data_IF_227274323924
#
_entry.id   IF_227274323924
#
_cell.length_a   1.000
_cell.length_b   1.000
_cell.length_c   1.000
_cell.angle_alpha   90.00
_cell.angle_beta   90.00
_cell.angle_gamma   90.00
#
_symmetry.space_group_name_H-M   'P 1'
#
loop_
_entity.id
_entity.type
_entity.pdbx_description
1 polymer ?
#
# COMPACT_ATOMS: atom_id res chain seq x y z
N UNK A 1 -17.15 -5.63 19.42
CA UNK A 1 -15.46 -5.89 17.89
C UNK A 1 -16.04 -6.66 16.76
N UNK A 2 -16.57 -7.68 16.52
CA UNK A 2 -15.94 -9.00 15.76
C UNK A 2 -17.37 -9.06 14.90
N UNK A 3 -18.41 -9.16 15.80
CA UNK A 3 -19.83 -8.89 14.76
C UNK A 3 -20.09 -7.90 13.68
N UNK A 4 -20.06 -6.78 13.44
CA UNK A 4 -19.78 -5.42 12.90
C UNK A 4 -19.18 -5.92 11.74
N UNK A 5 -18.04 -6.39 11.74
CA UNK A 5 -16.68 -6.88 10.86
C UNK A 5 -17.37 -8.31 9.73
N UNK A 6 -18.62 -9.11 10.60
CA UNK A 6 -18.96 -10.13 9.78
C UNK A 6 -19.87 -9.62 8.88
N UNK A 7 -21.03 -8.71 9.46
CA UNK A 7 -21.16 -7.91 8.30
C UNK A 7 -20.66 -7.09 7.17
N UNK A 8 -19.81 -6.38 7.56
CA UNK A 8 -19.07 -6.43 6.07
C UNK A 8 -18.21 -7.26 5.60
N UNK A 9 -17.78 -8.59 6.21
CA UNK A 9 -17.38 -9.17 5.33
C UNK A 9 -18.36 -9.82 4.84
N UNK A 10 -19.75 -10.43 5.05
CA UNK A 10 -20.81 -10.59 4.18
C UNK A 10 -21.13 -9.80 3.36
N UNK A 11 -21.13 -8.31 3.01
CA UNK A 11 -21.67 -7.68 2.12
C UNK A 11 -20.09 -7.77 1.04
N UNK A 12 -19.19 -7.40 1.67
CA UNK A 12 -18.21 -7.62 0.35
C UNK A 12 -18.53 -8.82 -0.51
N UNK A 13 -18.81 -10.14 0.39
CA UNK A 13 -19.00 -11.54 -0.50
C UNK A 13 -20.09 -11.27 -1.20
N UNK A 14 -21.44 -10.88 -1.16
CA UNK A 14 -22.11 -10.65 -1.75
C UNK A 14 -21.78 -9.35 -2.99
N UNK A 15 -21.50 -8.22 -2.66
CA UNK A 15 -21.22 -7.55 -4.08
C UNK A 15 -20.49 -8.24 -5.27
N UNK A 16 -19.65 -8.97 -4.50
CA UNK A 16 -18.48 -9.98 -5.65
C UNK A 16 -19.59 -10.70 -6.32
N UNK A 17 -20.36 -11.86 -5.51
CA UNK A 17 -21.45 -12.31 -6.19
C UNK A 17 -22.18 -12.01 -7.11
N UNK A 18 -22.59 -10.63 -6.51
CA UNK A 18 -23.85 -10.03 -7.35
C UNK A 18 -22.94 -9.30 -8.74
N UNK A 19 -21.99 -9.00 -8.65
CA UNK A 19 -20.58 -8.33 -10.01
C UNK A 19 -20.78 -9.48 -10.91
N UNK A 20 -20.26 -10.48 -10.19
CA UNK A 20 -19.95 -12.03 -11.38
C UNK A 20 -21.66 -12.25 -12.22
N UNK A 21 -22.36 -12.61 -11.09
CA UNK A 21 -23.92 -12.73 -11.56
C UNK A 21 -24.55 -11.98 -12.95
N UNK A 22 -24.52 -10.69 -12.06
CA UNK A 22 -24.63 -9.64 -13.30
C UNK A 22 -24.04 -9.37 -14.52
N UNK A 23 -22.63 -9.69 -14.52
CA UNK A 23 -21.64 -9.94 -15.76
C UNK A 23 -22.04 -10.90 -16.34
N UNK A 24 -22.26 -12.08 -16.01
CA UNK A 24 -22.84 -13.27 -17.01
C UNK A 24 -23.74 -13.10 -17.57
N UNK A 25 -24.83 -12.33 -16.72
CA UNK A 25 -26.15 -12.35 -17.59
C UNK A 25 -26.38 -11.36 -18.66
N UNK A 26 -25.36 -10.28 -18.17
CA UNK A 26 -25.28 -9.17 -19.51
C UNK A 26 -24.33 -10.30 -20.76
N UNK A 27 -23.11 -10.93 -20.12
CA UNK A 27 -22.88 -11.56 -21.12
C UNK A 27 -23.51 -12.50 -22.29
N UNK A 28 -24.81 -12.87 -21.64
CA UNK A 28 -25.50 -13.83 -22.20
C UNK A 28 -26.33 -13.18 -23.26
N UNK A 29 -26.78 -11.88 -23.02
CA UNK A 29 -27.80 -11.02 -23.86
C UNK A 29 -26.68 -10.55 -25.11
N UNK A 30 -25.58 -9.96 -25.10
CA UNK A 30 -24.68 -9.81 -25.83
C UNK A 30 -24.22 -10.56 -26.92
N UNK A 31 -23.92 -11.57 -26.02
CA UNK A 31 -23.83 -13.34 -27.52
C UNK A 31 -25.29 -13.77 -28.21
N UNK A 32 -26.77 -13.71 -27.49
CA UNK A 32 -27.92 -14.01 -28.36
C UNK A 32 -27.99 -12.78 -29.52
N UNK A 33 -27.90 -11.00 -29.04
CA UNK A 33 -27.54 -9.88 -29.89
C UNK A 33 -26.69 -9.97 -31.28
N UNK A 34 -25.58 -10.55 -30.53
CA UNK A 34 -24.36 -10.85 -31.83
C UNK A 34 -25.04 -12.01 -32.91
N UNK A 35 -25.36 -13.27 -32.43
CA UNK A 35 -26.17 -14.11 -33.42
C UNK A 35 -27.36 -13.74 -33.86
N UNK A 36 -28.15 -12.77 -33.79
CA UNK A 36 -29.37 -12.40 -34.54
C UNK A 36 -28.91 -11.01 -35.04
N UNK A 37 -28.09 -10.64 -35.12
CA UNK A 37 -27.39 -9.41 -35.69
C UNK A 37 -26.71 -10.00 -37.10
N UNK A 38 -27.30 -9.88 -38.48
CA UNK A 38 -26.37 -10.56 -39.72
C UNK A 38 -25.10 -9.96 -39.58
N UNK A 39 -23.73 -9.86 -39.67
CA UNK A 39 -22.63 -9.11 -39.54
C UNK A 39 -22.56 -9.27 -40.82
N UNK A 40 -22.79 -8.12 -41.41
CA UNK A 40 -22.62 -7.77 -43.06
C UNK A 40 -20.91 -7.73 -43.22
N UNK A 41 -20.67 -9.18 -44.04
CA UNK A 41 -19.17 -8.96 -44.36
C UNK A 41 -19.19 -8.11 -46.04
N UNK A 42 -18.92 -6.98 -46.06
CA UNK A 42 -18.66 -6.38 -47.00
C UNK A 42 -17.22 -6.68 -47.98
N UNK A 43 -17.19 -7.48 -48.51
CA UNK A 43 -16.54 -7.78 -49.84
C UNK A 43 -15.90 -6.04 -50.60
N UNK A 44 -14.88 -5.34 -50.42
CA UNK A 44 -14.21 -4.22 -50.54
C UNK A 44 -13.93 -4.51 -52.04
N UNK A 45 -15.18 -3.68 -52.75
CA UNK A 45 -15.11 -3.99 -54.40
C UNK A 45 -15.06 -2.18 -54.85
N UNK A 46 -13.53 -2.07 -55.40
CA UNK A 46 -12.58 -1.37 -55.88
C UNK A 46 -13.34 -0.16 -56.44
N UNK A 47 -14.90 0.10 -56.32
CA UNK A 47 -15.62 1.62 -56.81
C UNK A 47 -16.48 1.75 -56.85
N UNK A 48 -17.10 1.47 -54.89
CA UNK A 48 -18.30 2.61 -54.85
C UNK A 48 -17.71 2.59 -52.63
N UNK A 49 -17.87 3.75 -52.51
CA UNK A 49 -17.60 4.37 -51.06
C UNK A 49 -18.96 4.10 -50.86
N UNK A 50 -19.25 2.69 -50.12
CA UNK A 50 -20.45 2.66 -49.07
C UNK A 50 -20.54 2.93 -47.85
N UNK A 51 -20.93 4.24 -47.75
CA UNK A 51 -20.83 5.16 -46.81
C UNK A 51 -22.29 5.32 -45.51
N UNK A 52 -22.63 4.01 -45.67
CA UNK A 52 -24.27 3.46 -44.74
C UNK A 52 -23.77 2.55 -43.87
N UNK A 53 -22.96 1.96 -43.26
CA UNK A 53 -22.68 1.01 -41.99
C UNK A 53 -21.94 1.53 -41.22
N UNK A 54 -22.24 2.27 -40.07
CA UNK A 54 -21.90 2.46 -39.00
C UNK A 54 -21.71 1.09 -38.29
N UNK A 55 -20.15 0.48 -38.21
CA UNK A 55 -19.73 -0.22 -37.39
C UNK A 55 -20.14 -0.09 -36.34
N UNK A 56 -21.36 -0.50 -35.05
CA UNK A 56 -21.79 -0.07 -34.18
C UNK A 56 -20.80 0.16 -33.26
N UNK A 57 -20.26 1.19 -32.64
CA UNK A 57 -19.67 1.11 -31.46
C UNK A 57 -19.73 -0.43 -30.37
N UNK A 58 -20.59 -0.89 -30.90
CA UNK A 58 -20.78 -2.16 -29.40
C UNK A 58 -20.20 -3.35 -29.58
N UNK A 59 -18.97 -3.38 -30.48
CA UNK A 59 -17.55 -4.97 -30.86
C UNK A 59 -17.13 -5.01 -29.22
N UNK A 60 -17.42 -4.15 -28.37
CA UNK A 60 -16.44 -4.22 -26.85
C UNK A 60 -17.00 -3.45 -25.76
N UNK A 61 -17.53 -4.46 -25.31
CA UNK A 61 -18.52 -3.84 -23.92
C UNK A 61 -17.73 -4.16 -22.81
N UNK A 62 -17.45 -2.92 -22.10
CA UNK A 62 -16.76 -2.71 -21.24
C UNK A 62 -16.53 -3.07 -19.49
N UNK A 63 -18.12 -3.81 -19.57
CA UNK A 63 -18.38 -4.98 -18.83
C UNK A 63 -18.07 -6.08 -18.74
N UNK A 64 -18.16 -6.54 -19.57
CA UNK A 64 -18.00 -8.01 -20.35
C UNK A 64 -16.60 -8.37 -20.28
N UNK A 65 -15.62 -7.33 -21.01
CA UNK A 65 -14.11 -7.37 -20.86
C UNK A 65 -13.20 -7.16 -19.51
N UNK A 66 -13.95 -7.28 -18.45
CA UNK A 66 -13.37 -6.78 -17.24
C UNK A 66 -13.10 -8.49 -16.65
N UNK A 67 -11.43 -8.18 -16.47
CA UNK A 67 -11.13 -9.40 -16.26
C UNK A 67 -10.28 -9.07 -15.02
N UNK A 68 -10.04 -9.75 -13.52
CA UNK A 68 -9.39 -10.09 -12.81
C UNK A 68 -7.66 -10.15 -13.23
N UNK A 69 -7.09 -9.98 -13.17
CA UNK A 69 -5.51 -9.82 -13.37
C UNK A 69 -5.16 -10.47 -12.32
N UNK A 70 -4.90 -12.09 -12.68
CA UNK A 70 -4.09 -13.05 -11.82
C UNK A 70 -3.44 -12.17 -10.26
N UNK A 71 -3.60 -12.47 -9.28
CA UNK A 71 -3.27 -11.99 -8.22
C UNK A 71 -1.60 -13.05 -8.13
N UNK A 72 -0.92 -12.13 -8.24
CA UNK A 72 0.45 -12.50 -7.99
C UNK A 72 0.94 -12.28 -6.46
N UNK A 73 0.64 -13.23 -5.46
CA UNK A 73 0.41 -12.86 -4.10
C UNK A 73 2.53 -12.46 -4.13
N UNK A 74 1.92 -11.27 -3.14
CA UNK A 74 3.82 -10.76 -3.04
C UNK A 74 4.32 -11.67 -2.30
N UNK A 75 5.54 -12.38 -2.53
CA UNK A 75 6.01 -13.40 -1.92
C UNK A 75 7.14 -12.56 -0.53
N UNK A 76 7.03 -12.78 0.70
CA UNK A 76 6.90 -12.54 1.83
C UNK A 76 8.74 -12.58 1.86
N UNK A 77 8.92 -11.13 1.17
CA UNK A 77 10.47 -10.54 1.20
C UNK A 77 10.86 -10.62 2.77
N UNK A 78 11.75 -11.45 3.45
CA UNK A 78 12.42 -11.60 4.70
C UNK A 78 13.51 -10.70 4.76
N UNK A 79 13.68 -9.78 4.66
CA UNK A 79 14.72 -8.57 5.01
C UNK A 79 15.83 -9.19 6.30
N UNK A 80 16.96 -10.16 6.00
CA UNK A 80 17.68 -10.44 7.22
C UNK A 80 18.23 -9.53 7.99
N UNK A 81 17.95 -9.30 9.51
CA UNK A 81 18.40 -8.17 10.24
C UNK A 81 19.99 -8.90 10.83
N UNK A 82 20.79 -8.34 10.31
CA UNK A 82 22.33 -9.05 10.52
C UNK A 82 22.43 -7.86 12.10
N UNK A 83 22.48 -8.64 13.29
CA UNK A 83 22.65 -8.15 14.43
C UNK A 83 23.81 -8.28 14.64
N UNK A 84 24.38 -6.83 14.85
CA UNK A 84 25.59 -5.98 15.11
C UNK A 84 25.84 -6.68 16.50
N UNK A 85 26.84 -7.43 17.03
CA UNK A 85 27.23 -7.91 18.39
C UNK A 85 27.79 -6.24 18.75
N UNK A 86 27.52 -5.35 19.63
CA UNK A 86 28.21 -4.75 19.98
C UNK A 86 28.87 -5.26 21.47
N UNK A 87 30.54 -5.33 21.07
CA UNK A 87 31.30 -5.42 22.19
C UNK A 87 31.11 -4.37 23.01
N UNK A 88 30.77 -4.40 24.04
CA UNK A 88 31.22 -3.11 25.24
C UNK A 88 32.26 -3.69 25.84
N UNK A 89 33.45 -2.94 25.32
CA UNK A 89 34.77 -3.42 26.25
C UNK A 89 34.35 -2.30 27.18
N UNK A 90 34.27 -2.84 28.33
CA UNK A 90 33.80 -2.07 30.20
C UNK A 90 35.28 -1.84 30.42
N UNK A 91 35.61 -0.09 30.11
CA UNK A 91 36.89 0.26 31.25
C UNK A 91 36.66 0.57 32.63
N UNK A 92 36.98 0.06 33.21
CA UNK A 92 37.19 0.29 34.89
C UNK A 92 38.07 1.00 35.10
N UNK A 93 38.04 2.54 34.61
CA UNK A 93 38.34 3.54 35.60
C UNK A 93 38.52 3.70 36.64
N UNK A 94 39.38 2.91 37.75
CA UNK A 94 39.06 3.34 39.17
C UNK A 94 39.32 4.56 39.31
N UNK A 95 38.80 5.70 39.35
CA UNK A 95 39.43 6.83 40.15
C UNK A 95 39.45 6.93 41.78
N UNK A 96 40.66 7.16 41.65
CA UNK A 96 40.99 7.10 43.39
C UNK A 96 40.54 8.90 43.30
N UNK A 97 39.61 8.98 43.99
CA UNK A 97 39.11 10.15 44.93
C UNK A 97 40.39 10.73 45.25
N UNK A 98 40.85 12.02 45.36
CA UNK A 98 41.50 12.46 46.02
C UNK A 98 40.97 13.35 46.86
N UNK A 99 40.29 12.74 47.94
CA UNK A 99 39.82 13.19 49.28
C UNK A 99 40.98 14.69 50.20
N UNK A 100 40.92 15.36 49.61
CA UNK A 100 41.73 16.84 50.56
C UNK A 100 40.45 17.42 50.69
N UNK A 101 39.99 17.03 51.86
CA UNK A 101 39.14 17.93 52.85
C UNK A 101 39.66 19.02 52.99
N UNK A 102 39.23 20.49 53.18
CA UNK A 102 39.54 21.80 53.60
C UNK A 102 40.10 21.62 55.65
N UNK A 103 41.05 21.48 55.94
CA UNK A 103 40.97 21.33 57.27
C UNK A 103 41.37 22.76 57.62
N UNK A 104 40.90 23.82 57.93
CA UNK A 104 40.87 24.97 58.96
C UNK A 104 40.17 26.64 57.99
N UNK A 105 39.42 27.11 58.95
CA UNK A 105 38.77 27.98 58.17
C UNK A 105 40.05 28.74 58.39
N UNK A 106 40.36 29.56 57.01
CA UNK A 106 41.24 30.88 56.48
C UNK A 106 40.74 31.68 57.51
N UNK A 107 40.64 32.59 58.39
CA UNK A 107 40.09 33.66 59.36
C UNK A 107 41.18 34.68 58.00
N UNK A 108 40.74 35.12 57.01
CA UNK A 108 41.48 36.27 56.35
C UNK A 108 40.93 37.57 56.88
N UNK A 109 41.76 38.42 57.63
CA UNK A 109 41.45 39.13 58.46
C UNK A 109 40.21 39.87 57.58
N UNK A 110 38.61 40.08 57.75
CA UNK A 110 38.07 40.60 56.92
C UNK A 110 37.56 42.32 57.84
N UNK A 111 39.14 42.99 59.02
CA UNK A 111 39.05 44.14 59.34
C UNK A 111 39.26 45.33 58.29
N UNK A 112 38.35 46.63 58.23
CA UNK A 112 38.90 47.39 57.61
C UNK A 112 40.41 47.93 56.95
N UNK A 113 41.26 48.34 56.37
CA UNK A 113 42.39 48.67 56.60
C UNK A 113 42.25 49.91 57.06
N UNK A 114 43.51 49.78 58.24
CA UNK A 114 43.85 50.89 59.16
C UNK A 114 44.74 52.11 58.24
N UNK A 115 44.65 53.02 58.06
CA UNK A 115 44.66 53.94 57.57
C UNK A 115 45.96 54.66 59.11
N UNK A 116 46.90 54.78 58.58
CA UNK A 116 47.94 55.68 59.27
C UNK A 116 49.47 55.04 58.39
#
# INVERSE_FOLDING_TARGET
MKSKFAIYNLFAVAAVLFSVVFQSVHSVEHIVEEFQTPKCHHVQTDSKHELSHQHHKDDNCFVCHFNFSGFIGSETVRIPIQRTEIHQEYSYFRSKEITSYFVGSLFAHRGPPSEC
#
